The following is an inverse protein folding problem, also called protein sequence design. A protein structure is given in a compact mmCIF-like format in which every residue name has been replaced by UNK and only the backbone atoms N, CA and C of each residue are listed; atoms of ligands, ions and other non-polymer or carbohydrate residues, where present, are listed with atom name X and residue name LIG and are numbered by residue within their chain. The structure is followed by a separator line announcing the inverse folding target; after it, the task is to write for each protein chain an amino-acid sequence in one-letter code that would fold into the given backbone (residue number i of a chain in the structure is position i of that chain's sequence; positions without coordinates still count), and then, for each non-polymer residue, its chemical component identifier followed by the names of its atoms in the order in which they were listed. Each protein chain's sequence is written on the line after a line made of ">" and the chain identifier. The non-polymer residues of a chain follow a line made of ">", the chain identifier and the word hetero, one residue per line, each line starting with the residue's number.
data_IF_554080142724
#
_entry.id   IF_554080142724
#
_cell.length_a   1.000
_cell.length_b   1.000
_cell.length_c   1.000
_cell.angle_alpha   90.00
_cell.angle_beta   90.00
_cell.angle_gamma   90.00
#
_symmetry.space_group_name_H-M   'P 1'
#
loop_
_entity.id
_entity.type
_entity.pdbx_description
1 polymer ?
#
# COMPACT_ATOMS: atom_id res chain seq x y z
N UNK A 1 -2.03 10.96 -36.70
CA UNK A 1 -2.01 10.93 -35.61
C UNK A 1 -0.35 10.63 -35.54
N UNK A 2 0.04 11.59 -34.80
CA UNK A 2 1.97 11.19 -35.13
C UNK A 2 2.67 9.76 -34.24
N UNK A 3 3.58 9.71 -34.82
CA UNK A 3 4.37 7.93 -34.16
C UNK A 3 4.23 8.05 -33.35
N UNK A 4 4.18 9.00 -32.24
CA UNK A 4 4.47 8.30 -30.67
C UNK A 4 3.05 8.66 -30.16
N UNK A 5 2.03 8.47 -30.38
CA UNK A 5 0.95 8.42 -30.34
C UNK A 5 0.17 7.38 -30.60
N UNK A 6 0.82 7.18 -31.85
CA UNK A 6 0.50 5.39 -31.96
C UNK A 6 1.18 4.52 -31.28
N UNK A 7 2.49 4.68 -30.81
CA UNK A 7 2.96 3.93 -29.80
C UNK A 7 2.18 3.77 -28.50
N UNK A 8 1.56 5.52 -28.04
CA UNK A 8 1.07 5.21 -26.56
C UNK A 8 -0.18 4.40 -26.94
N UNK A 9 -0.95 4.31 -27.72
CA UNK A 9 -2.17 3.74 -28.12
C UNK A 9 -1.96 2.08 -28.22
N UNK A 10 -0.52 1.63 -28.76
CA UNK A 10 -0.28 0.31 -28.81
C UNK A 10 0.81 0.21 -27.22
N UNK A 11 0.86 0.92 -26.89
CA UNK A 11 0.89 0.26 -24.89
C UNK A 11 -0.37 0.29 -24.43
N UNK A 12 -1.19 0.94 -24.54
CA UNK A 12 -2.67 0.87 -23.85
C UNK A 12 -3.35 -0.75 -24.73
N UNK A 13 -3.50 -0.75 -25.88
CA UNK A 13 -3.95 -2.24 -26.19
C UNK A 13 -3.32 -3.62 -25.92
N UNK A 14 -1.73 -3.05 -25.95
CA UNK A 14 -1.20 -4.49 -25.34
C UNK A 14 -1.31 -4.28 -24.13
N UNK A 15 -1.43 -3.79 -23.04
CA UNK A 15 -1.56 -3.41 -21.41
C UNK A 15 0.34 -3.47 -21.62
N UNK A 16 1.08 -2.88 -22.15
CA UNK A 16 2.53 -2.71 -22.23
C UNK A 16 2.84 -2.06 -20.94
N UNK A 17 3.78 -2.27 -20.09
CA UNK A 17 4.19 -1.15 -18.73
C UNK A 17 4.91 0.19 -19.12
N UNK A 18 5.70 -0.19 -20.18
CA UNK A 18 7.01 0.77 -20.42
C UNK A 18 7.19 0.58 -22.07
N UNK A 19 7.84 1.47 -22.26
CA UNK A 19 8.04 1.65 -23.47
C UNK A 19 9.71 2.50 -23.23
N UNK A 20 10.88 1.54 -24.03
CA UNK A 20 12.24 2.22 -23.59
C UNK A 20 12.56 2.39 -25.79
N UNK A 21 12.92 4.08 -25.88
CA UNK A 21 13.51 4.30 -27.04
C UNK A 21 15.11 4.78 -26.48
N UNK A 22 16.12 3.81 -27.42
CA UNK A 22 17.29 3.53 -27.22
C UNK A 22 18.25 3.71 -28.08
N UNK A 23 19.09 4.28 -28.98
CA UNK A 23 20.24 4.40 -30.07
C UNK A 23 20.81 3.23 -30.00
N UNK A 24 20.53 2.33 -31.20
CA UNK A 24 21.20 1.19 -31.27
C UNK A 24 20.49 -0.20 -31.15
N UNK A 25 18.89 0.27 -31.16
CA UNK A 25 18.25 -0.41 -30.74
C UNK A 25 16.64 -0.50 -31.02
N UNK A 26 15.95 -1.65 -31.56
CA UNK A 26 14.82 -1.01 -31.87
C UNK A 26 13.99 -0.54 -30.94
N UNK A 27 12.53 -0.10 -30.88
CA UNK A 27 11.50 0.48 -29.98
C UNK A 27 11.09 -0.73 -29.36
N UNK A 28 11.86 -0.76 -28.07
CA UNK A 28 10.83 -2.00 -26.90
C UNK A 28 10.10 -1.54 -25.96
N UNK A 29 9.36 -2.31 -26.56
CA UNK A 29 7.76 -2.41 -25.21
C UNK A 29 7.98 -3.69 -24.15
N UNK A 30 7.12 -2.80 -22.92
CA UNK A 30 7.29 -4.49 -21.71
C UNK A 30 5.81 -4.74 -21.23
N UNK A 31 5.97 -6.13 -21.85
CA UNK A 31 4.33 -6.45 -21.82
C UNK A 31 5.09 -7.52 -20.24
N UNK A 32 4.27 -7.48 -18.95
CA UNK A 32 3.77 -8.97 -18.17
C UNK A 32 5.40 -9.12 -17.35
N UNK A 33 6.36 -7.93 -17.93
CA UNK A 33 7.57 -7.92 -17.11
C UNK A 33 8.82 -8.03 -17.96
N UNK A 34 8.56 -8.52 -19.50
CA UNK A 34 9.23 -8.99 -20.25
C UNK A 34 9.53 -7.90 -21.53
N UNK A 35 10.48 -7.02 -22.07
CA UNK A 35 11.25 -6.26 -22.53
C UNK A 35 10.95 -6.89 -24.45
N UNK A 36 10.08 -6.74 -25.09
CA UNK A 36 10.08 -7.03 -26.48
C UNK A 36 10.00 -6.20 -27.38
N UNK A 37 11.16 -6.07 -28.91
CA UNK A 37 10.79 -5.55 -29.88
C UNK A 37 9.36 -4.89 -30.68
N UNK A 38 8.95 -3.90 -31.15
CA UNK A 38 8.20 -3.33 -31.61
C UNK A 38 7.73 -3.74 -33.19
N UNK A 39 9.19 -3.64 -33.36
CA UNK A 39 9.99 -3.79 -35.14
C UNK A 39 11.08 -3.94 -34.92
N UNK A 40 11.80 -4.13 -36.15
CA UNK A 40 13.03 -4.60 -36.38
C UNK A 40 13.99 -3.49 -36.63
N UNK A 41 13.32 -2.18 -36.94
CA UNK A 41 14.04 -0.48 -36.88
C UNK A 41 15.46 -0.30 -35.87
N UNK A 42 16.12 -0.08 -36.22
CA UNK A 42 17.03 0.73 -35.41
C UNK A 42 16.82 1.86 -34.91
N UNK A 43 16.53 2.50 -34.21
CA UNK A 43 17.09 4.01 -33.96
C UNK A 43 18.31 4.32 -33.68
N UNK A 44 18.30 5.65 -34.53
CA UNK A 44 19.44 6.62 -34.52
C UNK A 44 19.15 7.75 -33.62
N UNK A 45 19.91 8.74 -33.02
CA UNK A 45 20.02 9.64 -32.22
C UNK A 45 18.78 10.85 -32.78
N UNK A 46 18.98 10.90 -34.47
CA UNK A 46 17.66 12.05 -34.24
C UNK A 46 16.16 11.40 -34.75
N UNK A 47 15.96 9.45 -34.71
CA UNK A 47 15.12 9.11 -34.51
C UNK A 47 14.14 9.22 -33.10
N UNK A 48 15.14 9.34 -32.28
CA UNK A 48 14.68 9.46 -30.64
C UNK A 48 14.32 10.33 -30.39
N UNK A 49 15.10 11.97 -30.88
CA UNK A 49 15.07 13.28 -30.55
C UNK A 49 13.40 13.39 -31.25
N UNK A 50 13.34 13.32 -32.43
CA UNK A 50 11.99 13.55 -32.96
C UNK A 50 10.96 12.68 -32.66
N UNK A 51 10.88 11.44 -31.96
CA UNK A 51 9.75 10.44 -31.37
C UNK A 51 9.37 11.84 -30.15
N UNK A 52 10.48 11.67 -29.15
CA UNK A 52 10.47 12.91 -27.55
C UNK A 52 9.66 14.34 -27.77
N UNK A 53 10.18 14.56 -29.04
CA UNK A 53 9.87 16.29 -29.34
C UNK A 53 8.40 16.29 -29.58
N UNK A 54 7.97 15.15 -30.35
CA UNK A 54 6.53 14.87 -30.60
C UNK A 54 5.02 15.14 -29.76
N UNK A 55 5.70 15.15 -28.33
CA UNK A 55 4.94 15.32 -27.22
C UNK A 55 5.71 16.12 -26.03
N UNK A 56 6.73 17.04 -26.67
CA UNK A 56 6.75 18.13 -25.34
C UNK A 56 6.19 19.29 -25.86
N UNK A 57 6.46 20.22 -25.65
CA UNK A 57 6.44 21.55 -25.91
C UNK A 57 7.54 22.20 -25.85
N UNK A 58 8.20 23.78 -26.52
CA UNK A 58 8.95 24.76 -26.49
C UNK A 58 9.86 24.33 -24.95
N UNK A 59 9.26 25.01 -24.12
CA UNK A 59 9.65 25.16 -22.59
C UNK A 59 10.38 23.85 -22.26
N UNK A 60 9.69 23.06 -22.45
CA UNK A 60 10.49 21.36 -21.99
C UNK A 60 11.70 20.82 -23.00
N UNK A 61 11.46 21.22 -24.25
CA UNK A 61 12.44 21.23 -25.21
C UNK A 61 14.02 21.84 -24.54
N UNK A 62 13.38 22.99 -24.68
CA UNK A 62 14.81 23.86 -23.95
C UNK A 62 15.28 23.33 -22.49
N UNK A 63 14.11 23.30 -21.66
CA UNK A 63 14.56 22.24 -20.71
C UNK A 63 15.72 21.33 -20.94
N UNK A 64 15.28 20.56 -21.71
CA UNK A 64 15.74 18.82 -21.64
C UNK A 64 17.32 18.79 -22.65
N UNK A 65 17.16 20.44 -23.32
CA UNK A 65 18.59 20.31 -24.51
C UNK A 65 19.47 20.95 -23.31
N UNK A 66 19.09 21.72 -22.22
CA UNK A 66 19.83 22.63 -21.04
C UNK A 66 19.96 22.07 -19.66
N UNK A 67 19.48 20.98 -19.28
CA UNK A 67 19.43 19.79 -18.22
C UNK A 67 19.89 18.55 -18.35
N UNK A 68 19.73 18.10 -19.30
CA UNK A 68 20.00 16.62 -19.87
C UNK A 68 19.18 16.00 -19.39
N UNK A 69 18.50 16.47 -18.72
CA UNK A 69 17.26 14.96 -18.38
C UNK A 69 15.97 15.89 -18.06
N UNK A 70 14.95 15.52 -18.83
CA UNK A 70 12.94 15.75 -18.24
C UNK A 70 12.47 15.19 -17.98
N UNK A 71 11.66 14.65 -16.83
CA UNK A 71 10.48 14.12 -16.51
C UNK A 71 9.28 14.93 -16.68
N UNK A 72 8.73 14.44 -17.05
CA UNK A 72 7.29 15.10 -17.31
C UNK A 72 5.82 14.16 -17.78
N UNK A 73 4.80 14.43 -17.69
CA UNK A 73 3.70 13.42 -18.03
C UNK A 73 3.08 14.25 -19.39
N UNK A 74 2.28 13.40 -20.00
CA UNK A 74 1.60 13.74 -21.24
C UNK A 74 0.59 12.83 -20.97
N UNK A 75 -0.85 13.01 -21.12
CA UNK A 75 -1.86 12.63 -20.99
C UNK A 75 -2.60 12.70 -22.70
N UNK A 76 -2.92 11.67 -23.28
CA UNK A 76 -3.55 10.75 -24.61
C UNK A 76 -5.31 10.75 -23.87
N UNK A 77 -6.03 11.50 -24.46
CA UNK A 77 -7.54 11.68 -24.41
C UNK A 77 -8.28 10.37 -24.65
N UNK A 78 -8.69 10.12 -23.84
CA UNK A 78 -9.35 8.45 -24.91
C UNK A 78 -8.42 6.80 -24.36
N UNK A 79 -7.22 7.41 -24.09
CA UNK A 79 -6.60 6.57 -24.08
C UNK A 79 -5.82 6.24 -22.29
N UNK A 80 -5.07 7.04 -21.92
CA UNK A 80 -4.79 7.24 -20.45
C UNK A 80 -3.81 8.49 -21.02
N UNK A 81 -2.48 8.25 -19.42
CA UNK A 81 -1.51 8.60 -18.96
C UNK A 81 0.18 8.70 -18.88
N UNK A 82 1.16 8.89 -19.46
CA UNK A 82 2.24 8.37 -20.19
C UNK A 82 3.17 9.49 -19.13
N UNK A 83 3.78 8.81 -18.23
CA UNK A 83 5.22 9.38 -17.70
C UNK A 83 6.46 9.02 -18.77
N UNK A 84 6.93 10.20 -18.75
CA UNK A 84 8.25 10.28 -19.56
C UNK A 84 9.21 10.57 -18.93
N UNK A 85 10.40 10.19 -19.08
CA UNK A 85 11.56 10.28 -18.58
C UNK A 85 12.63 10.23 -19.69
N UNK A 86 12.74 10.85 -19.75
CA UNK A 86 13.96 11.57 -20.97
C UNK A 86 15.26 12.06 -20.39
N UNK A 87 16.56 11.10 -21.04
CA UNK A 87 17.95 11.93 -20.36
C UNK A 87 18.90 11.29 -21.55
N UNK A 88 20.44 11.85 -21.03
CA UNK A 88 21.20 11.41 -22.41
C UNK A 88 21.90 10.36 -21.49
N UNK A 89 22.26 9.47 -22.45
CA UNK A 89 23.57 8.08 -22.31
C UNK A 89 24.83 8.50 -23.49
N UNK A 90 25.90 8.79 -22.95
CA UNK A 90 27.11 8.60 -23.76
C UNK A 90 26.74 9.78 -24.93
N UNK A 91 26.28 10.83 -24.57
CA UNK A 91 26.14 11.88 -25.47
C UNK A 91 24.71 12.12 -26.23
N UNK A 92 24.41 10.91 -26.24
CA UNK A 92 22.84 10.28 -27.37
C UNK A 92 21.52 10.25 -26.50
N UNK A 93 20.52 11.11 -26.91
CA UNK A 93 19.21 10.91 -26.05
C UNK A 93 18.75 9.76 -26.23
N UNK A 94 18.42 9.59 -24.77
CA UNK A 94 17.35 7.99 -24.03
C UNK A 94 15.83 8.33 -23.68
N UNK A 95 15.05 7.69 -23.85
CA UNK A 95 13.60 7.89 -23.24
C UNK A 95 12.94 6.37 -22.52
N UNK A 96 12.21 6.95 -21.28
CA UNK A 96 12.05 5.85 -20.64
C UNK A 96 10.20 6.15 -20.61
N UNK A 97 9.09 5.71 -21.36
CA UNK A 97 7.94 6.36 -21.00
C UNK A 97 6.99 4.99 -20.00
N UNK A 98 6.65 5.51 -19.36
CA UNK A 98 5.39 4.57 -18.25
C UNK A 98 4.35 4.69 -18.58
N UNK A 99 3.83 3.77 -18.87
CA UNK A 99 2.00 3.97 -18.87
C UNK A 99 1.71 4.19 -17.40
N UNK A 100 0.32 4.87 -17.55
CA UNK A 100 -0.16 5.23 -16.76
C UNK A 100 -1.98 4.87 -16.92
N UNK A 101 -2.36 3.69 -16.21
CA UNK A 101 -3.85 3.18 -16.74
C UNK A 101 -4.72 4.67 -16.52
N UNK A 102 -5.75 4.48 -17.35
CA UNK A 102 -7.26 5.59 -17.00
C UNK A 102 -7.52 5.42 -16.45
N UNK A 103 -7.90 4.35 -15.88
CA UNK A 103 -9.07 3.83 -15.03
C UNK A 103 -9.00 3.43 -13.70
N UNK A 104 -9.31 3.82 -13.04
CA UNK A 104 -8.86 3.84 -11.34
C UNK A 104 -9.75 2.05 -11.19
N UNK A 105 -9.44 1.26 -10.40
CA UNK A 105 -9.74 0.31 -10.54
C UNK A 105 -11.35 -0.09 -8.91
N UNK A 106 -12.20 -0.65 -8.85
CA UNK A 106 -13.21 -0.68 -8.15
C UNK A 106 -12.57 -1.18 -6.68
N UNK A 107 -13.08 -0.38 -5.57
CA UNK A 107 -12.49 -1.23 -4.24
C UNK A 107 -12.97 -2.63 -4.16
N UNK A 108 -13.98 -2.88 -4.49
CA UNK A 108 -14.25 -4.49 -4.27
C UNK A 108 -13.76 -5.49 -5.08
N UNK A 109 -13.36 -5.00 -5.81
CA UNK A 109 -12.17 -5.55 -6.82
C UNK A 109 -11.03 -6.17 -5.41
N UNK A 110 -10.25 -5.43 -4.85
CA UNK A 110 -8.88 -5.69 -4.86
C UNK A 110 -9.16 -6.24 -3.69
N UNK A 111 -10.14 -6.66 -2.78
CA UNK A 111 -10.08 -7.28 -1.65
C UNK A 111 -9.53 -6.98 -0.15
N UNK A 112 -9.65 -5.56 -0.03
CA UNK A 112 -9.44 -4.13 0.76
C UNK A 112 -10.25 -5.00 1.89
N UNK A 113 -10.02 -4.41 3.26
CA UNK A 113 -10.71 -4.84 4.36
C UNK A 113 -12.31 -3.55 4.04
N UNK A 114 -13.54 -3.69 4.59
CA UNK A 114 -14.35 -2.93 4.19
C UNK A 114 -14.25 -1.52 5.52
N UNK A 115 -14.03 -1.80 6.54
CA UNK A 115 -13.76 -0.58 7.26
C UNK A 115 -12.59 0.71 6.48
N UNK A 116 -12.20 0.05 5.46
CA UNK A 116 -11.88 1.01 4.70
C UNK A 116 -12.61 2.37 4.24
N UNK A 117 -13.69 1.57 3.72
CA UNK A 117 -14.84 2.29 3.10
C UNK A 117 -15.11 3.18 3.95
N UNK A 118 -15.07 2.80 5.20
CA UNK A 118 -15.79 3.84 6.40
C UNK A 118 -14.70 4.96 6.68
N UNK A 119 -13.11 4.39 6.62
CA UNK A 119 -12.49 5.54 6.88
C UNK A 119 -12.45 6.27 5.85
N UNK A 120 -12.37 6.35 4.92
CA UNK A 120 -12.79 7.12 3.50
C UNK A 120 -13.75 8.00 3.65
N UNK A 121 -14.83 7.54 4.03
CA UNK A 121 -15.89 8.39 3.93
C UNK A 121 -16.18 9.64 5.44
N UNK A 122 -15.05 9.29 6.10
CA UNK A 122 -15.01 10.30 7.06
C UNK A 122 -14.48 11.69 6.88
N UNK A 123 -15.43 12.40 8.08
CA UNK A 123 -15.20 13.83 7.36
C UNK A 123 -13.86 14.38 7.67
N UNK A 124 -13.46 14.29 9.09
CA UNK A 124 -11.89 14.77 9.31
C UNK A 124 -11.08 13.61 9.95
N UNK A 125 -10.01 14.08 10.18
CA UNK A 125 -8.67 13.32 10.68
C UNK A 125 -7.64 12.76 9.66
N UNK A 126 -6.64 12.21 10.41
CA UNK A 126 -5.57 11.73 9.14
C UNK A 126 -5.65 9.68 9.20
N UNK A 127 -5.38 9.62 7.84
CA UNK A 127 -5.31 7.96 7.20
C UNK A 127 -3.43 7.82 7.02
N UNK A 128 -3.07 7.59 7.10
CA UNK A 128 -1.50 7.08 6.73
C UNK A 128 -1.58 5.40 6.16
N UNK A 129 -1.47 5.41 4.45
CA UNK A 129 -0.75 4.40 3.77
C UNK A 129 0.50 4.38 3.64
N UNK A 130 0.53 3.08 4.45
CA UNK A 130 2.10 2.64 4.57
C UNK A 130 2.27 1.38 4.32
N UNK A 131 3.36 1.45 3.53
CA UNK A 131 4.06 -0.30 2.89
C UNK A 131 5.34 0.00 2.04
N UNK A 132 5.89 -0.68 1.83
CA UNK A 132 7.44 -0.43 0.81
C UNK A 132 6.72 -0.60 -1.04
N UNK A 133 7.70 0.54 -1.59
CA UNK A 133 7.32 0.38 -2.87
C UNK A 133 6.52 -0.53 -3.50
N UNK A 134 5.91 -0.52 -4.65
CA UNK A 134 5.23 -1.96 -5.37
C UNK A 134 4.14 -2.33 -4.05
N UNK A 135 4.10 -2.24 -3.08
CA UNK A 135 3.20 -2.91 -1.98
C UNK A 135 1.58 -2.68 -2.46
N UNK A 136 1.56 -1.54 -3.30
CA UNK A 136 0.23 -1.73 -4.02
C UNK A 136 -0.72 -0.38 -3.28
N UNK A 137 -0.01 0.85 -2.45
CA UNK A 137 -0.42 1.74 -1.85
C UNK A 137 -1.17 2.66 -2.77
N UNK A 138 -0.86 3.54 -3.95
CA UNK A 138 -1.73 4.18 -4.90
C UNK A 138 -2.85 3.94 -5.72
N UNK A 139 -2.77 2.13 -5.88
CA UNK A 139 -3.71 1.62 -6.25
C UNK A 139 -4.91 1.45 -5.06
N UNK A 140 -4.61 0.96 -4.19
CA UNK A 140 -5.80 1.02 -2.92
C UNK A 140 -6.08 2.93 -2.31
N UNK A 141 -5.11 3.07 -1.93
CA UNK A 141 -5.65 5.14 -1.82
C UNK A 141 -6.35 5.59 -3.20
N UNK A 142 -5.77 5.28 -4.42
CA UNK A 142 -7.11 5.76 -5.47
C UNK A 142 -8.26 4.96 -5.57
N UNK A 143 -8.35 3.53 -5.39
CA UNK A 143 -9.52 2.87 -5.47
C UNK A 143 -10.57 3.61 -4.25
N UNK A 144 -9.76 3.49 -2.86
CA UNK A 144 -10.38 4.44 -1.51
C UNK A 144 -10.83 5.98 -1.66
N UNK A 145 -10.35 6.64 -2.56
CA UNK A 145 -10.51 8.28 -3.38
C UNK A 145 -11.73 8.46 -4.34
N UNK A 146 -11.94 7.19 -5.05
CA UNK A 146 -12.62 7.07 -6.18
C UNK A 146 -14.15 6.34 -5.53
N UNK A 147 -13.87 5.98 -4.50
CA UNK A 147 -15.28 5.63 -3.82
C UNK A 147 -15.55 7.05 -2.78
N UNK A 148 -15.10 7.68 -2.39
CA UNK A 148 -15.25 9.06 -1.94
C UNK A 148 -15.84 9.95 -3.02
N UNK A 149 -15.12 10.04 -4.12
CA UNK A 149 -15.63 10.62 -5.46
C UNK A 149 -16.88 10.11 -5.56
N UNK A 150 -17.59 8.96 -6.10
CA UNK A 150 -18.75 8.47 -6.36
C UNK A 150 -19.84 8.81 -5.17
N UNK A 151 -19.75 8.42 -3.60
CA UNK A 151 -20.65 8.81 -2.66
C UNK A 151 -20.34 10.06 -2.16
N UNK A 152 -19.62 11.11 -2.13
CA UNK A 152 -19.71 12.25 -1.18
C UNK A 152 -19.22 13.68 -2.22
N UNK A 153 -20.13 14.26 -2.48
CA UNK A 153 -20.10 15.82 -2.61
C UNK A 153 -18.97 16.34 -2.02
N UNK A 154 -18.05 17.13 -2.85
CA UNK A 154 -17.10 17.83 -2.27
C UNK A 154 -16.13 18.29 -3.27
N UNK A 155 -14.54 18.80 -2.74
CA UNK A 155 -13.31 18.98 -3.39
C UNK A 155 -12.48 17.82 -2.93
N UNK A 156 -12.24 16.58 -3.80
CA UNK A 156 -10.38 16.40 -3.49
C UNK A 156 -9.53 16.75 -4.07
N UNK A 157 -8.64 16.87 -3.56
CA UNK A 157 -7.24 17.23 -3.84
C UNK A 157 -5.97 16.64 -3.95
N UNK A 158 -5.67 16.15 -5.04
CA UNK A 158 -4.59 15.39 -4.85
C UNK A 158 -2.85 16.26 -4.62
N UNK A 159 -2.11 15.60 -4.19
CA UNK A 159 -0.63 16.49 -4.55
C UNK A 159 0.14 15.28 -4.74
N UNK A 160 0.95 14.82 -5.85
CA UNK A 160 1.51 13.77 -5.91
C UNK A 160 3.00 13.61 -6.97
N UNK A 161 3.72 12.95 -6.64
CA UNK A 161 4.89 12.91 -7.10
C UNK A 161 5.42 11.92 -7.60
N UNK A 162 4.80 11.23 -8.80
CA UNK A 162 3.87 11.79 -9.96
C UNK A 162 2.57 11.49 -9.49
N UNK A 163 1.26 11.54 -10.21
CA UNK A 163 0.12 11.09 -10.49
C UNK A 163 0.43 9.89 -11.22
N UNK A 164 -0.32 9.00 -10.75
CA UNK A 164 -0.36 7.38 -11.04
C UNK A 164 -1.65 7.00 -11.13
N UNK A 165 -2.96 7.54 -11.19
CA UNK A 165 -3.89 7.30 -11.72
C UNK A 165 -5.11 8.35 -11.90
N UNK A 166 -5.61 8.96 -12.91
CA UNK A 166 -6.67 9.68 -13.41
C UNK A 166 -8.17 9.20 -13.00
N UNK A 167 -8.10 10.30 -12.41
CA UNK A 167 -9.61 10.56 -11.53
C UNK A 167 -10.54 11.62 -12.82
N UNK A 168 -11.69 10.58 -12.72
CA UNK A 168 -12.95 11.88 -13.40
C UNK A 168 -13.97 12.62 -12.37
N UNK A 169 -14.09 13.40 -12.33
CA UNK A 169 -15.24 14.22 -11.65
C UNK A 169 -16.70 13.37 -11.40
N UNK A 170 -16.90 12.71 -10.40
CA UNK A 170 -18.37 12.41 -10.28
C UNK A 170 -19.03 12.83 -9.37
N UNK A 171 -19.62 12.47 -8.35
CA UNK A 171 -20.34 13.55 -7.34
C UNK A 171 -19.09 15.04 -6.41
N UNK A 172 -17.75 14.03 -6.17
CA UNK A 172 -16.86 15.60 -6.06
C UNK A 172 -16.21 15.73 -7.28
N UNK A 173 -15.68 17.15 -7.11
CA UNK A 173 -14.86 17.92 -8.04
C UNK A 173 -13.28 17.56 -7.27
N UNK A 174 -12.42 16.22 -8.39
CA UNK A 174 -10.85 15.82 -7.76
C UNK A 174 -9.81 16.89 -8.96
N UNK A 175 -9.10 17.60 -8.21
CA UNK A 175 -7.86 18.75 -8.59
C UNK A 175 -6.67 17.62 -8.09
N UNK A 176 -6.24 17.03 -9.44
CA UNK A 176 -5.02 16.28 -9.04
C UNK A 176 -3.60 17.15 -9.53
N UNK A 177 -2.91 17.56 -8.47
CA UNK A 177 -1.30 18.21 -9.11
C UNK A 177 -0.24 17.63 -8.73
N UNK A 178 0.33 17.43 -10.21
CA UNK A 178 2.00 16.42 -9.84
C UNK A 178 2.85 17.77 -9.64
N UNK A 179 3.87 17.39 -8.84
CA UNK A 179 5.18 18.56 -8.71
C UNK A 179 6.04 18.20 -9.66
N UNK A 180 6.10 19.40 -10.02
CA UNK A 180 7.34 19.49 -11.32
C UNK A 180 6.40 20.40 -12.07
N UNK A 181 5.44 19.70 -12.82
CA UNK A 181 4.45 19.88 -13.60
C UNK A 181 3.47 21.13 -13.51
N UNK A 182 2.42 20.85 -12.48
CA UNK A 182 1.44 21.70 -11.79
C UNK A 182 2.14 22.66 -10.75
N UNK A 183 2.85 22.21 -9.75
CA UNK A 183 3.49 22.90 -8.49
C UNK A 183 4.86 22.68 -8.84
N UNK A 184 5.71 23.53 -8.25
CA UNK A 184 6.92 24.08 -8.65
C UNK A 184 7.75 23.19 -7.29
N UNK A 185 7.07 22.74 -5.82
CA UNK A 185 7.21 22.10 -4.76
C UNK A 185 6.37 21.52 -4.14
N UNK A 186 6.34 19.83 -2.93
CA UNK A 186 5.30 19.96 -2.17
C UNK A 186 4.89 20.82 -1.00
N UNK A 187 6.06 21.61 -0.60
CA UNK A 187 5.70 22.58 0.32
C UNK A 187 5.13 23.97 -0.24
N UNK A 188 5.14 24.24 -1.42
CA UNK A 188 4.92 25.49 -2.08
C UNK A 188 3.19 25.05 -2.28
N UNK A 189 2.84 23.58 -2.80
CA UNK A 189 1.64 22.99 -3.07
C UNK A 189 0.55 22.98 -1.71
N UNK A 190 1.33 22.10 -0.52
CA UNK A 190 0.79 22.29 0.25
C UNK A 190 0.03 23.65 1.35
N UNK A 191 1.19 24.70 1.22
CA UNK A 191 1.36 25.80 2.06
C UNK A 191 -0.28 26.82 1.33
N UNK A 192 -0.38 26.26 -0.27
CA UNK A 192 -1.76 27.04 -0.73
C UNK A 192 -3.03 25.97 -0.61
N UNK A 193 -2.79 24.80 -0.13
CA UNK A 193 -3.96 23.94 -0.88
C UNK A 193 -5.08 24.08 0.38
N UNK A 194 -5.01 24.71 1.97
CA UNK A 194 -6.17 25.12 2.64
C UNK A 194 -6.55 26.14 1.97
N UNK A 195 -5.92 27.23 1.04
CA UNK A 195 -7.19 28.16 0.34
C UNK A 195 -7.92 27.30 -0.97
N UNK A 196 -7.44 26.30 -1.15
CA UNK A 196 -8.82 25.79 -2.18
C UNK A 196 -9.49 24.90 -1.96
N UNK A 197 -9.76 25.03 -0.63
CA UNK A 197 -11.01 24.89 0.18
C UNK A 197 -10.99 22.74 -0.17
N UNK A 198 -10.45 22.28 -0.14
CA UNK A 198 -10.28 20.58 0.01
C UNK A 198 -11.12 20.29 0.84
N UNK A 199 -11.80 19.13 0.89
CA UNK A 199 -13.01 18.25 1.91
C UNK A 199 -11.75 17.35 2.24
N UNK A 200 -11.10 17.21 1.10
CA UNK A 200 -10.34 16.00 1.05
C UNK A 200 -8.55 15.85 0.64
N UNK A 201 -7.80 15.52 0.86
CA UNK A 201 -6.34 15.80 0.71
C UNK A 201 -5.38 14.30 0.68
N UNK A 202 -4.91 14.74 -0.46
CA UNK A 202 -4.17 13.24 -1.00
C UNK A 202 -2.37 13.96 -0.73
N UNK A 203 -1.57 13.90 0.10
CA UNK A 203 -0.38 13.80 0.26
C UNK A 203 0.73 12.92 -0.33
N UNK A 204 1.21 12.96 -1.68
CA UNK A 204 1.41 11.72 -2.15
C UNK A 204 2.59 11.28 -1.25
N UNK A 205 3.32 11.67 -0.71
CA UNK A 205 4.55 11.04 0.32
C UNK A 205 4.78 11.87 1.75
N UNK A 206 4.69 11.62 2.38
CA UNK A 206 5.53 12.09 4.04
C UNK A 206 6.72 11.67 4.44
N UNK A 207 7.78 13.08 4.21
CA UNK A 207 9.40 12.95 4.14
C UNK A 207 9.73 13.13 5.31
N UNK A 208 9.05 14.23 5.62
CA UNK A 208 9.92 15.00 6.63
C UNK A 208 9.08 15.48 7.97
N UNK A 209 9.58 16.46 8.91
CA UNK A 209 9.23 17.32 9.85
C UNK A 209 7.89 17.79 9.11
N UNK A 210 8.28 18.95 7.73
CA UNK A 210 7.29 19.79 7.25
C UNK A 210 5.89 18.90 6.84
N UNK A 211 6.05 18.21 5.82
CA UNK A 211 5.42 17.37 5.42
C UNK A 211 4.01 16.59 6.36
N UNK A 212 4.64 15.98 7.34
CA UNK A 212 3.93 15.58 8.39
C UNK A 212 3.37 16.28 9.37
N UNK A 213 3.50 18.06 10.02
CA UNK A 213 3.37 19.22 10.21
C UNK A 213 1.96 19.40 9.68
N UNK A 214 2.04 19.68 8.17
CA UNK A 214 1.18 19.88 7.12
C UNK A 214 -0.25 19.05 7.32
N UNK A 215 0.13 17.66 7.21
CA UNK A 215 -0.69 16.90 6.85
C UNK A 215 -1.25 16.58 8.55
N UNK A 216 -1.03 16.87 9.87
CA UNK A 216 -1.74 17.15 10.90
C UNK A 216 -2.38 18.45 10.93
N UNK A 217 -2.03 19.80 10.38
CA UNK A 217 -2.53 20.32 10.31
C UNK A 217 -3.81 20.71 9.59
N UNK A 218 -4.00 19.95 8.78
CA UNK A 218 -5.22 19.68 7.61
C UNK A 218 -6.32 18.93 8.38
N UNK A 219 -5.30 17.46 8.82
CA UNK A 219 -6.41 17.18 9.63
C UNK A 219 -7.25 17.58 11.16
N UNK A 220 -6.47 18.30 11.62
CA UNK A 220 -6.85 18.98 12.92
C UNK A 220 -7.74 20.60 12.62
N UNK A 221 -7.49 20.67 11.39
CA UNK A 221 -8.34 21.90 10.74
C UNK A 221 -9.75 21.67 9.97
N UNK A 222 -10.16 20.12 10.26
CA UNK A 222 -11.31 19.94 10.01
C UNK A 222 -11.66 18.88 8.97
N UNK A 223 -10.33 18.60 7.70
CA UNK A 223 -10.14 17.91 6.64
C UNK A 223 -10.03 16.46 6.99
N UNK A 224 -10.27 15.76 6.32
CA UNK A 224 -10.03 14.17 5.64
C UNK A 224 -8.53 14.73 4.93
N UNK A 225 -7.00 14.21 5.54
CA UNK A 225 -6.34 13.99 4.94
C UNK A 225 -5.88 12.45 5.05
N UNK A 226 -5.11 12.28 3.77
CA UNK A 226 -4.55 11.02 3.42
C UNK A 226 -3.17 11.36 2.88
N UNK A 227 -2.15 10.37 3.44
CA UNK A 227 -0.62 9.98 3.25
C UNK A 227 0.04 8.77 3.16
N UNK A 228 0.81 9.16 2.16
CA UNK A 228 1.82 7.54 2.74
C UNK A 228 2.78 7.77 3.31
N UNK A 229 3.38 6.53 3.90
CA UNK A 229 4.86 6.75 4.08
C UNK A 229 5.22 5.39 3.72
N UNK A 230 6.37 5.71 3.65
CA UNK A 230 7.70 4.35 3.58
C UNK A 230 8.08 3.98 5.03
N UNK A 231 7.30 2.46 5.34
CA UNK A 231 7.50 1.83 6.53
C UNK A 231 6.88 0.36 5.95
N UNK A 232 7.37 -0.72 7.32
CA UNK A 232 6.94 -2.02 6.79
C UNK A 232 5.82 -2.09 7.52
N UNK A 233 5.24 -1.92 8.25
CA UNK A 233 3.81 -1.70 9.46
C UNK A 233 3.44 -0.40 10.20
N UNK A 234 2.61 -0.10 10.78
CA UNK A 234 2.26 0.69 11.67
C UNK A 234 3.12 0.77 12.71
N UNK A 235 3.81 -0.15 13.47
CA UNK A 235 5.02 -0.46 14.73
C UNK A 235 6.47 0.82 13.91
N UNK A 236 6.80 1.10 12.41
CA UNK A 236 7.53 1.43 12.06
C UNK A 236 7.35 2.51 11.56
N UNK A 237 6.18 2.94 11.30
CA UNK A 237 5.71 4.23 10.67
C UNK A 237 5.38 5.20 11.37
N UNK A 238 4.92 4.58 13.13
CA UNK A 238 5.15 5.81 13.87
C UNK A 238 6.35 5.92 14.42
N UNK A 239 7.38 4.91 14.44
CA UNK A 239 8.73 5.35 14.94
C UNK A 239 9.20 6.41 13.75
N UNK A 240 9.45 5.59 12.53
CA UNK A 240 9.75 7.01 11.51
C UNK A 240 9.27 8.09 11.67
N UNK A 241 7.54 8.64 11.69
CA UNK A 241 6.94 9.82 12.04
C UNK A 241 8.22 10.44 13.36
N UNK A 242 7.99 9.78 14.29
CA UNK A 242 9.24 10.29 15.55
C UNK A 242 10.28 10.61 15.13
N UNK A 243 10.80 9.95 14.45
CA UNK A 243 12.16 10.23 14.20
C UNK A 243 12.42 11.48 13.33
N UNK A 244 11.28 12.18 12.56
CA UNK A 244 11.38 13.22 11.82
C UNK A 244 11.85 14.81 12.81
N UNK A 245 11.46 14.38 14.15
CA UNK A 245 11.21 15.65 15.44
C UNK A 245 12.42 15.66 16.48
N UNK A 246 13.10 16.41 16.92
CA UNK A 246 13.94 16.20 17.52
C UNK A 246 13.55 16.01 19.02
N UNK A 247 13.53 15.64 20.01
CA UNK A 247 13.65 15.25 21.55
C UNK A 247 12.30 16.36 21.76
N UNK A 248 12.96 17.61 22.25
CA UNK A 248 11.69 18.22 22.30
C UNK A 248 10.42 18.78 22.00
N UNK A 249 10.26 18.25 20.69
CA UNK A 249 9.09 18.47 19.87
C UNK A 249 8.22 17.36 20.16
N UNK A 250 8.71 15.99 20.36
CA UNK A 250 8.06 14.59 20.05
C UNK A 250 7.11 14.78 21.50
N UNK A 251 6.79 15.12 22.23
CA UNK A 251 5.37 15.40 23.08
C UNK A 251 4.57 16.22 22.31
N UNK A 252 4.45 16.73 21.97
CA UNK A 252 3.55 18.02 21.06
C UNK A 252 3.49 17.09 19.96
N UNK A 253 4.03 16.17 19.14
CA UNK A 253 3.54 15.44 18.18
C UNK A 253 2.76 14.25 18.46
N UNK A 254 3.42 14.18 19.76
CA UNK A 254 2.51 12.32 19.62
C UNK A 254 0.95 12.83 20.57
N UNK A 255 0.86 14.28 21.29
CA UNK A 255 -0.60 14.74 21.41
C UNK A 255 -1.07 15.02 20.03
N UNK A 256 -0.72 15.94 19.12
CA UNK A 256 -1.32 16.49 18.03
C UNK A 256 -1.57 14.89 17.20
N UNK A 257 -0.71 13.75 17.44
CA UNK A 257 -0.70 12.71 16.70
C UNK A 257 -2.18 11.34 16.96
N UNK A 258 -2.53 11.80 18.42
CA UNK A 258 -3.05 10.96 19.36
C UNK A 258 -4.62 11.86 18.82
N UNK A 259 -4.39 12.93 18.48
CA UNK A 259 -5.82 13.64 18.43
C UNK A 259 -6.37 13.67 16.97
N UNK A 260 -5.31 13.46 16.04
CA UNK A 260 -5.45 13.57 14.71
C UNK A 260 -5.92 12.20 13.58
N UNK A 261 -4.91 11.22 14.26
CA UNK A 261 -4.98 10.01 13.61
C UNK A 261 -6.04 9.32 13.94
N UNK A 262 -6.76 8.90 12.25
CA UNK A 262 -7.77 8.17 12.38
C UNK A 262 -7.04 6.84 12.28
N UNK A 263 -6.53 6.08 11.27
CA UNK A 263 -5.77 4.91 11.03
C UNK A 263 -4.49 5.18 10.56
N UNK A 264 -4.06 3.85 10.85
CA UNK A 264 -2.33 3.09 10.16
C UNK A 264 -2.68 2.18 9.02
N UNK A 265 -2.91 2.12 7.82
CA UNK A 265 -3.24 0.76 7.15
C UNK A 265 -1.74 0.47 6.41
N UNK A 266 -1.43 -0.89 6.87
CA UNK A 266 0.15 -0.93 6.10
C UNK A 266 -0.37 -2.14 5.34
N UNK A 267 0.29 -2.31 3.90
CA UNK A 267 0.15 -2.84 2.77
C UNK A 267 1.25 -3.97 2.09
N UNK A 268 1.38 -5.46 1.99
CA UNK A 268 2.03 -6.36 1.45
C UNK A 268 1.50 -6.65 0.03
N UNK A 269 1.39 -6.71 -0.56
CA UNK A 269 1.47 -7.92 -2.29
C UNK A 269 1.97 -9.20 -1.80
N UNK A 270 0.92 -10.34 -1.64
CA UNK A 270 1.04 -11.63 -1.27
C UNK A 270 0.59 -12.67 -2.73
N UNK A 271 1.27 -13.28 -2.77
CA UNK A 271 1.13 -14.46 -4.05
C UNK A 271 0.20 -15.47 -3.77
N UNK A 272 -0.72 -15.26 -4.60
CA UNK A 272 -2.16 -16.56 -4.57
C UNK A 272 -1.73 -17.62 -5.07
N UNK A 273 -2.45 -18.62 -4.62
CA UNK A 273 -2.20 -20.02 -5.13
C UNK A 273 -2.08 -20.09 -6.79
N UNK A 274 -3.34 -19.54 -7.37
CA UNK A 274 -3.41 -19.19 -8.82
C UNK A 274 -2.23 -18.32 -9.72
N UNK A 275 -1.14 -17.82 -8.30
CA UNK A 275 0.13 -16.81 -9.42
C UNK A 275 -0.46 -15.42 -9.33
N UNK A 276 -1.60 -14.97 -9.29
CA UNK A 276 -2.30 -13.54 -8.56
C UNK A 276 -1.69 -12.85 -7.86
N UNK A 277 -1.72 -11.41 -7.52
CA UNK A 277 -0.98 -11.09 -6.29
C UNK A 277 -2.69 -10.43 -5.60
N UNK A 278 -2.33 -10.18 -4.52
CA UNK A 278 -3.54 -9.88 -3.50
C UNK A 278 -2.48 -8.79 -2.23
N UNK A 279 -3.48 -8.07 -1.83
CA UNK A 279 -3.17 -7.36 -0.65
C UNK A 279 -3.36 -8.00 0.68
N UNK A 280 -2.23 -8.40 1.37
CA UNK A 280 -2.32 -8.40 2.99
C UNK A 280 -2.27 -7.33 3.65
N UNK A 281 -3.51 -6.99 4.61
CA UNK A 281 -3.53 -5.40 5.14
C UNK A 281 -3.34 -5.31 6.58
N UNK A 282 -3.11 -4.53 7.26
CA UNK A 282 -2.97 -4.68 8.84
C UNK A 282 -3.79 -3.14 8.84
N UNK A 283 -4.35 -3.00 9.70
CA UNK A 283 -4.78 -1.81 9.85
C UNK A 283 -4.95 -1.54 11.76
N UNK A 284 -4.27 -0.50 11.75
CA UNK A 284 -4.30 0.05 12.93
C UNK A 284 -5.38 1.08 13.45
N UNK A 285 -6.71 1.25 14.08
CA UNK A 285 -7.62 1.79 14.13
C UNK A 285 -7.63 2.64 15.68
N UNK A 286 -7.29 3.83 15.25
CA UNK A 286 -6.90 4.96 16.50
C UNK A 286 -8.18 5.14 17.82
N UNK A 287 -8.51 3.57 18.36
CA UNK A 287 -9.10 3.47 19.38
C UNK A 287 -8.97 4.60 20.80
N UNK A 288 -9.69 4.70 21.49
CA UNK A 288 -9.29 5.37 22.76
C UNK A 288 -7.73 4.49 23.58
N UNK A 289 -7.88 3.50 23.25
CA UNK A 289 -6.80 3.14 24.22
C UNK A 289 -5.53 3.40 23.58
N UNK A 290 -5.51 3.22 22.00
CA UNK A 290 -4.41 3.75 21.14
C UNK A 290 -3.58 4.39 21.14
N UNK A 291 -4.92 5.70 21.32
CA UNK A 291 -4.56 7.14 21.24
C UNK A 291 -3.95 7.50 22.76
N UNK A 292 -4.32 6.47 23.83
CA UNK A 292 -3.52 6.72 24.80
C UNK A 292 -2.09 6.40 25.25
N UNK A 293 -1.81 4.79 24.25
CA UNK A 293 -0.43 4.66 24.15
C UNK A 293 0.45 5.64 23.31
N UNK A 294 -0.29 6.01 22.47
CA UNK A 294 0.49 7.01 21.30
C UNK A 294 0.64 8.53 22.36
N UNK A 295 -0.15 8.85 23.30
CA UNK A 295 -0.02 10.30 23.36
C UNK A 295 1.33 10.18 24.89
N UNK A 296 1.11 8.63 25.31
CA UNK A 296 2.45 8.52 26.53
C UNK A 296 3.81 7.83 25.62
N UNK A 297 3.72 7.55 24.32
CA UNK A 297 5.06 7.33 23.67
C UNK A 297 5.03 5.80 24.06
N UNK A 298 4.42 5.12 24.40
CA UNK A 298 4.58 3.57 24.55
C UNK A 298 4.11 2.70 23.16
N UNK A 299 4.96 3.10 22.10
CA UNK A 299 4.10 2.42 20.86
C UNK A 299 4.72 1.10 20.69
N UNK A 300 5.58 0.49 21.78
CA UNK A 300 5.90 -0.84 21.71
C UNK A 300 4.69 -1.92 21.96
N UNK A 301 3.99 -1.16 22.77
CA UNK A 301 2.86 -2.24 23.09
C UNK A 301 1.00 -1.52 22.51
N UNK A 302 1.68 -1.01 21.23
CA UNK A 302 0.33 -0.70 20.08
C UNK A 302 0.36 -2.26 19.45
N UNK A 303 1.29 -3.00 19.00
CA UNK A 303 1.35 -4.03 18.84
C UNK A 303 0.18 -5.74 19.39
N UNK A 304 0.49 -5.28 20.57
CA UNK A 304 -0.44 -6.17 21.85
C UNK A 304 -1.61 -5.87 21.95
N UNK A 305 -1.51 -4.42 21.85
CA UNK A 305 -3.12 -3.86 21.82
C UNK A 305 -3.81 -4.02 20.77
N UNK A 306 -3.30 -3.82 19.72
CA UNK A 306 -4.30 -4.27 17.75
C UNK A 306 -4.45 -5.99 17.86
N UNK A 307 -3.82 -6.76 19.16
CA UNK A 307 -3.89 -7.84 18.50
C UNK A 307 -5.47 -8.35 19.61
N UNK A 308 -5.23 -7.41 20.75
CA UNK A 308 -6.22 -7.43 21.85
C UNK A 308 -7.65 -6.79 21.45
N UNK A 309 -7.38 -6.26 20.58
CA UNK A 309 -8.69 -4.76 19.94
C UNK A 309 -9.95 -6.07 20.16
N UNK A 310 -10.70 -5.72 20.05
CA UNK A 310 -12.52 -5.71 19.93
C UNK A 310 -13.05 -4.45 19.24
N UNK A 311 -12.10 -3.77 17.76
CA UNK A 311 -12.64 -2.61 17.62
C UNK A 311 -12.86 -3.42 16.06
N UNK A 312 -14.39 -3.25 15.73
CA UNK A 312 -14.38 -4.05 14.22
C UNK A 312 -13.46 -3.30 12.89
N UNK A 313 -12.86 -4.27 12.55
CA UNK A 313 -12.15 -3.97 11.08
C UNK A 313 -11.02 -3.12 11.47
N UNK A 314 -10.14 -3.52 12.85
CA UNK A 314 -9.05 -3.44 13.23
C UNK A 314 -8.22 -5.04 13.15
N UNK A 315 -6.72 -5.02 12.50
CA UNK A 315 -6.47 -6.16 12.03
C UNK A 315 -4.62 -5.67 12.35
N UNK A 316 -4.21 -7.29 12.70
CA UNK A 316 -2.37 -7.38 12.02
C UNK A 316 -2.29 -8.17 10.93
N UNK A 317 -1.31 -7.89 10.67
CA UNK A 317 -0.70 -8.56 9.22
C UNK A 317 -0.89 -10.30 9.77
N UNK A 318 -0.64 -10.61 10.88
CA UNK A 318 -0.78 -12.38 11.32
C UNK A 318 -2.14 -12.40 10.70
N UNK A 319 -2.88 -11.66 11.33
CA UNK A 319 -4.63 -12.07 10.86
C UNK A 319 -4.83 -12.09 9.97
N UNK A 320 -4.56 -11.18 8.70
CA UNK A 320 -4.87 -10.43 7.18
C UNK A 320 -4.57 -11.79 6.79
N UNK A 321 -3.47 -12.18 6.81
CA UNK A 321 -2.37 -13.28 6.21
C UNK A 321 -3.13 -15.03 6.50
N UNK A 322 -3.43 -14.79 7.88
CA UNK A 322 -4.20 -16.59 8.65
C UNK A 322 -5.29 -16.37 7.55
N UNK A 323 -6.55 -15.22 7.96
CA UNK A 323 -7.89 -15.67 6.84
C UNK A 323 -7.29 -15.70 5.77
N UNK A 324 -6.38 -15.17 5.29
CA UNK A 324 -6.39 -15.75 3.51
C UNK A 324 -5.66 -16.90 3.29
N UNK A 325 -5.10 -17.64 4.39
CA UNK A 325 -4.76 -18.94 4.41
C UNK A 325 -5.60 -20.14 5.10
N UNK A 326 -6.83 -19.63 5.73
CA UNK A 326 -7.74 -19.89 5.70
C UNK A 326 -8.75 -20.09 4.50
N UNK A 327 -9.03 -19.45 3.90
CA UNK A 327 -10.03 -19.12 2.53
C UNK A 327 -9.09 -19.66 1.46
N UNK A 328 -8.02 -20.62 1.77
CA UNK A 328 -7.03 -21.28 0.85
C UNK A 328 -6.57 -20.16 -0.35
N UNK A 329 -6.29 -19.01 -0.47
CA UNK A 329 -6.20 -18.19 -1.36
C UNK A 329 -4.35 -17.73 -1.37
N UNK A 330 -3.73 -18.07 -0.38
CA UNK A 330 -2.39 -18.53 -0.34
C UNK A 330 -1.48 -19.60 0.29
N UNK A 331 -0.48 -20.02 0.04
CA UNK A 331 0.08 -21.07 0.88
C UNK A 331 0.72 -21.05 1.91
N UNK A 332 0.89 -22.06 2.87
CA UNK A 332 1.82 -21.83 4.60
C UNK A 332 2.61 -20.99 4.12
N UNK A 333 3.44 -21.20 3.07
CA UNK A 333 4.81 -21.10 2.67
C UNK A 333 5.03 -19.41 2.54
N UNK A 334 3.71 -18.64 2.07
CA UNK A 334 3.74 -17.01 1.59
C UNK A 334 3.03 -16.51 2.73
N UNK A 335 2.00 -17.30 3.62
CA UNK A 335 1.62 -16.70 4.64
C UNK A 335 2.92 -16.30 5.78
N UNK A 336 4.56 -17.46 6.32
CA UNK A 336 5.06 -17.37 6.85
C UNK A 336 6.24 -16.13 6.38
N UNK A 337 6.34 -16.38 5.08
CA UNK A 337 7.33 -15.07 4.30
C UNK A 337 6.96 -13.64 4.65
N UNK A 338 5.76 -13.46 4.77
CA UNK A 338 5.20 -12.42 4.26
C UNK A 338 4.31 -12.20 6.53
N UNK A 339 4.61 -12.85 7.12
CA UNK A 339 4.15 -12.50 8.34
C UNK A 339 5.39 -11.22 8.87
N UNK A 340 4.91 -10.80 10.31
CA UNK A 340 5.71 -9.91 11.23
C UNK A 340 6.62 -11.23 11.93
N UNK A 341 5.91 -11.76 12.38
CA UNK A 341 6.17 -12.73 13.61
C UNK A 341 5.99 -14.32 13.26
N UNK A 342 6.92 -14.60 12.36
CA UNK A 342 6.20 -16.34 11.96
C UNK A 342 6.21 -17.64 12.85
N UNK A 343 7.11 -16.99 14.31
CA UNK A 343 6.55 -17.74 15.18
C UNK A 343 5.17 -17.86 15.88
N UNK A 344 4.77 -16.65 15.98
CA UNK A 344 3.22 -16.35 16.08
C UNK A 344 2.27 -17.07 15.04
N UNK A 345 2.68 -16.95 13.41
CA UNK A 345 1.83 -17.22 12.70
C UNK A 345 1.76 -18.95 12.47
N UNK A 346 2.53 -19.57 12.77
CA UNK A 346 2.33 -20.83 13.19
C UNK A 346 1.99 -21.18 14.07
N UNK A 347 1.97 -20.67 15.24
CA UNK A 347 0.93 -21.11 16.11
C UNK A 347 -0.35 -20.91 15.99
N UNK A 348 -1.03 -19.83 15.31
CA UNK A 348 -2.35 -20.12 14.71
C UNK A 348 -2.57 -20.56 13.87
N UNK A 349 -1.74 -20.88 12.88
CA UNK A 349 -2.03 -22.19 11.84
C UNK A 349 -2.40 -23.68 12.10
N UNK A 350 -1.23 -23.75 13.53
CA UNK A 350 -1.63 -24.75 14.28
C UNK A 350 -2.69 -25.16 15.63
N UNK A 351 -2.98 -24.28 15.59
CA UNK A 351 -4.13 -24.20 16.60
C UNK A 351 -5.77 -24.52 16.36
N UNK A 352 -5.38 -24.02 14.62
CA UNK A 352 -6.79 -23.82 13.16
C UNK A 352 -6.44 -25.40 13.10
N UNK A 353 -5.69 -25.64 13.00
CA UNK A 353 -5.47 -27.17 12.34
C UNK A 353 -6.01 -28.35 13.31
N UNK A 354 -5.27 -28.30 14.65
CA UNK A 354 -5.89 -28.75 15.64
C UNK A 354 -7.17 -28.64 15.98
N UNK A 355 -7.89 -27.77 15.87
CA UNK A 355 -9.32 -27.49 16.20
C UNK A 355 -9.97 -28.39 15.36
N UNK A 356 -9.65 -28.46 13.92
CA UNK A 356 -10.45 -29.17 12.74
C UNK A 356 -10.24 -31.03 13.22
N UNK A 357 -9.20 -31.30 13.83
CA UNK A 357 -9.14 -32.59 14.03
C UNK A 357 -9.83 -33.17 15.20
N UNK A 358 -10.18 -32.59 16.02
CA UNK A 358 -11.07 -32.47 17.47
C UNK A 358 -12.46 -32.47 16.66
N UNK A 359 -12.76 -31.55 16.26
CA UNK A 359 -14.06 -31.51 15.54
C UNK A 359 -14.50 -32.96 14.34
N UNK A 360 -13.70 -33.07 13.55
CA UNK A 360 -13.59 -34.82 12.91
C UNK A 360 -13.40 -35.96 13.80
N UNK A 361 -12.93 -36.02 15.09
CA UNK A 361 -13.05 -36.84 15.89
C UNK A 361 -14.31 -37.28 16.80
N UNK A 362 -15.26 -36.15 16.63
CA UNK A 362 -16.02 -35.56 17.44
C UNK A 362 -17.39 -36.27 16.59
N UNK A 363 -16.99 -36.39 15.27
CA UNK A 363 -17.97 -36.29 14.29
C UNK A 363 -18.24 -38.26 13.98
N UNK A 364 -16.98 -38.74 14.36
CA UNK A 364 -16.83 -40.08 14.20
C UNK A 364 -16.82 -41.03 15.45
N UNK A 365 -18.16 -40.40 16.31
CA UNK A 365 -18.34 -41.02 17.15
C UNK A 365 -19.80 -42.40 16.82
N UNK A 366 -19.01 -43.59 16.51
CA UNK A 366 -20.29 -44.76 16.51
C UNK A 366 -21.60 -44.69 17.11
N UNK A 367 -23.01 -44.43 16.47
CA UNK A 367 -24.27 -44.67 17.16
C UNK A 367 -24.09 -45.69 18.19
N UNK A 368 -25.78 -45.79 18.88
CA UNK A 368 -25.79 -46.82 20.28
C UNK A 368 -25.64 -48.29 19.49
N UNK A 369 -25.02 -49.04 21.19
CA UNK A 369 -25.54 -50.38 20.94
C UNK A 369 -25.63 -50.50 22.32
N UNK A 370 -27.04 -51.34 22.56
CA UNK A 370 -27.89 -51.23 23.94
C UNK A 370 -27.16 -51.54 24.61
N UNK A 371 -27.25 -50.96 26.04
CA UNK A 371 -27.15 -52.50 27.39
C UNK A 371 -27.18 -53.98 27.48
N UNK A 372 -26.09 -54.20 27.59
CA UNK A 372 -26.26 -55.60 28.81
C UNK A 372 -25.36 -55.42 30.01
N UNK A 373 -25.81 -55.74 31.23
CA UNK A 373 -24.87 -55.68 32.37
C UNK A 373 -24.17 -57.21 32.49
N UNK A 374 -23.21 -56.87 33.24
CA UNK A 374 -22.42 -57.82 34.25
C UNK A 374 -21.18 -57.03 34.67
N UNK A 375 -21.22 -57.26 35.76
CA UNK A 375 -20.20 -56.99 37.37
C UNK A 375 -18.57 -57.59 36.57
N UNK A 376 -18.19 -56.35 37.07
CA UNK A 376 -16.55 -56.60 38.13
C UNK A 376 -15.61 -57.75 37.64
N UNK A 377 -14.09 -57.37 37.86
CA UNK A 377 -13.64 -56.65 38.73
C UNK A 377 -11.97 -56.22 38.28
N UNK A 378 -12.02 -55.29 38.98
CA UNK A 378 -10.76 -54.20 38.76
C UNK A 378 -9.28 -54.99 38.42
N UNK A 379 -8.86 -53.78 37.81
CA UNK A 379 -7.43 -54.33 37.48
C UNK A 379 -6.57 -52.90 37.40
N UNK A 380 -6.24 -52.91 38.69
CA UNK A 380 -4.82 -50.86 38.80
C UNK A 380 -4.02 -51.22 37.55
N UNK A 381 -3.76 -50.19 36.74
CA UNK A 381 -1.90 -49.81 36.41
C UNK A 381 -1.89 -48.86 36.15
N UNK A 382 -1.58 -48.01 37.74
CA UNK A 382 -0.31 -46.93 37.46
C UNK A 382 0.85 -47.13 36.09
N UNK A 383 0.45 -46.05 35.44
CA UNK A 383 1.65 -45.65 34.75
C UNK A 383 2.23 -44.09 35.22
N UNK A 384 3.44 -43.58 36.10
CA UNK A 384 4.20 -42.49 36.54
C UNK A 384 3.94 -41.71 35.62
N UNK A 385 3.61 -40.32 36.26
CA UNK A 385 3.99 -38.80 35.99
C UNK A 385 5.95 -38.88 36.20
N UNK A 386 6.19 -37.86 35.22
CA UNK A 386 7.34 -37.55 35.19
C UNK A 386 7.18 -35.77 35.23
N UNK A 387 7.26 -35.78 36.71
CA UNK A 387 7.71 -34.05 36.66
C UNK A 387 8.77 -33.56 35.93
N UNK A 388 8.69 -32.43 35.17
CA UNK A 388 9.80 -32.03 34.96
C UNK A 388 10.27 -31.01 35.88
N UNK A 389 11.15 -30.96 36.88
CA UNK A 389 11.94 -29.93 37.67
C UNK A 389 13.55 -30.36 37.49
N UNK A 390 14.43 -29.49 37.32
CA UNK A 390 16.12 -29.83 36.96
C UNK A 390 16.74 -30.07 35.23
N UNK A 391 16.78 -28.28 35.13
CA UNK A 391 17.38 -28.27 34.11
C UNK A 391 18.25 -27.06 34.92
N UNK A 392 19.65 -27.25 35.20
CA UNK A 392 20.39 -26.07 36.11
C UNK A 392 21.44 -26.04 34.64
N UNK A 393 22.13 -25.01 34.42
CA UNK A 393 22.68 -24.43 33.82
C UNK A 393 23.84 -24.21 35.03
N UNK A 394 25.15 -25.08 34.60
CA UNK A 394 26.10 -24.19 34.88
C UNK A 394 27.15 -23.40 34.10
N UNK A 395 27.12 -22.30 35.00
CA UNK A 395 28.11 -21.56 34.25
C UNK A 395 29.20 -21.53 34.58
N UNK A 396 30.18 -22.03 33.35
CA UNK A 396 32.02 -22.05 33.61
C UNK A 396 32.22 -22.79 32.65
N UNK A 397 32.58 -22.57 31.16
CA UNK A 397 33.93 -22.77 30.31
C UNK A 397 33.68 -21.90 29.47
#
# INVERSE_FOLDING_TARGET
>A
MSAMKRLFQLMADKKASDIFLSIGAPINIKINGVAMPVNQTVLNADAVKTLLYEVLNEHQISEYEKEMELNTAYALEGVGAFRISAFRQKGSPAVVIRFIPGDVPKFDTLGLPEVLKELILRKRGLILMVGATGSGKSTSLAAMLDLRNEQKSGHILTLEDPVEFIFKNKKSIVNQREVGSDTKSFEMALKNALRQAPDCILIGEIRDKQTMGMALAYAQSGHLALATLHANNSYHAMNRIISFYPLENRPTLLLDLSAALQAIISQRLVRTKTGARRAAVEVLLNTRHIAELIEKGDINEIKEAMEKSMAPGSQTFEQSLFKMFMEGLITQDECMTNADSPTNMLWLINQATAGDITGQMAAIAPGDQKKDDKKDPALSTTIGGASFSEFKIDANA
#
